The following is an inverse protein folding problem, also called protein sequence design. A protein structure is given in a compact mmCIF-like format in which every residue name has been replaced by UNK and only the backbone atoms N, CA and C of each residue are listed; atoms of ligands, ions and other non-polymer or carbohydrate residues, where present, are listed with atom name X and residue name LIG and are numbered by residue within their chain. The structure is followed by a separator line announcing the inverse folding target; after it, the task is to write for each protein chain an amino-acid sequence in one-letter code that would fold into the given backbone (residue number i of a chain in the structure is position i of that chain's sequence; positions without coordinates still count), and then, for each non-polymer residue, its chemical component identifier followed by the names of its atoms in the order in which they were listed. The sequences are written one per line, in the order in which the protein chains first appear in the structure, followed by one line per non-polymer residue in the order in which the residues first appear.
data_IF_930779153025
#
_entry.id   IF_930779153025
#
_cell.length_a   1.000
_cell.length_b   1.000
_cell.length_c   1.000
_cell.angle_alpha   90.00
_cell.angle_beta   90.00
_cell.angle_gamma   90.00
#
_symmetry.space_group_name_H-M   'P 1'
#
loop_
_entity.id
_entity.type
_entity.pdbx_description
1 polymer ?
#
# COMPACT_ATOMS: atom_id res chain seq x y z
N UNK A 1 -2.91 -10.21 7.26
CA UNK A 1 -1.71 -10.09 8.53
C UNK A 1 -2.05 -8.35 8.87
N UNK A 2 -2.64 -7.66 9.92
CA UNK A 2 -3.15 -6.93 10.62
C UNK A 2 -1.97 -5.92 11.05
N UNK A 3 -1.85 -4.60 10.43
CA UNK A 3 0.12 -4.47 10.94
C UNK A 3 -0.15 -2.75 11.55
N UNK A 4 -0.05 -2.70 12.99
CA UNK A 4 -0.28 -1.23 13.44
C UNK A 4 1.26 -0.86 13.39
N UNK A 5 1.05 0.39 12.70
CA UNK A 5 2.03 1.63 12.96
C UNK A 5 2.62 2.27 14.28
N UNK A 6 3.55 2.38 14.76
CA UNK A 6 4.40 3.11 16.25
C UNK A 6 3.89 4.61 15.81
N UNK A 7 3.29 5.55 16.42
CA UNK A 7 2.88 6.87 16.87
C UNK A 7 1.39 7.11 16.08
N UNK A 8 1.09 6.50 15.33
CA UNK A 8 -0.20 6.81 15.01
C UNK A 8 -1.69 6.40 15.19
N UNK A 9 -1.85 4.92 15.40
CA UNK A 9 -2.59 3.84 15.61
C UNK A 9 -3.09 3.90 14.45
N UNK A 10 -3.12 4.29 12.96
CA UNK A 10 -3.52 3.91 12.12
C UNK A 10 -2.89 2.50 11.36
N UNK A 11 -4.35 1.64 11.16
CA UNK A 11 -3.66 0.08 10.61
C UNK A 11 -3.95 0.05 9.12
N UNK A 12 -3.01 -1.02 8.77
CA UNK A 12 -3.77 -1.09 6.88
C UNK A 12 -4.99 -2.24 7.27
N UNK A 13 -6.20 -2.21 6.88
CA UNK A 13 -7.14 -3.26 6.96
C UNK A 13 -7.49 -3.65 5.55
N UNK A 14 -7.12 -4.67 4.91
CA UNK A 14 -7.75 -5.14 3.53
C UNK A 14 -8.66 -4.91 3.62
N UNK A 15 -9.67 -4.16 2.56
CA UNK A 15 -10.70 -4.20 2.23
C UNK A 15 -11.33 -5.55 1.35
N UNK A 16 -12.60 -5.53 0.39
CA UNK A 16 -12.70 -6.28 -0.52
C UNK A 16 -12.31 -5.61 -1.82
N UNK A 17 -12.14 -4.15 -1.57
CA UNK A 17 -11.45 -3.93 -3.05
C UNK A 17 -10.09 -4.34 -3.25
N UNK A 18 -8.83 -4.25 -2.28
CA UNK A 18 -7.93 -4.80 -2.21
C UNK A 18 -7.71 -6.33 -2.11
N UNK A 19 -8.19 -7.23 -1.56
CA UNK A 19 -8.60 -8.59 -1.83
C UNK A 19 -9.09 -8.78 -3.63
N UNK A 20 -9.78 -8.16 -3.38
CA UNK A 20 -10.38 -8.24 -5.25
C UNK A 20 -9.08 -8.31 -5.94
N UNK A 21 -8.55 -6.87 -5.98
CA UNK A 21 -7.39 -6.37 -6.73
C UNK A 21 -6.44 -7.40 -7.23
N UNK A 22 -5.94 -8.18 -5.59
CA UNK A 22 -4.80 -8.99 -5.08
C UNK A 22 -5.33 -10.74 -6.26
N UNK A 23 -6.52 -10.94 -5.95
CA UNK A 23 -7.17 -11.77 -6.59
C UNK A 23 -6.91 -11.71 -8.51
N UNK A 24 -7.09 -10.68 -8.97
CA UNK A 24 -6.99 -10.18 -10.46
C UNK A 24 -5.61 -10.48 -10.53
N UNK A 25 -4.69 -9.62 -9.79
CA UNK A 25 -3.50 -9.74 -10.10
C UNK A 25 -2.95 -11.08 -10.14
N UNK A 26 -2.96 -12.13 -9.75
CA UNK A 26 -2.57 -13.48 -9.49
C UNK A 26 -3.61 -14.38 -10.74
N UNK A 27 -4.47 -13.60 -11.00
CA UNK A 27 -5.09 -14.52 -12.17
C UNK A 27 -4.24 -14.53 -13.33
N UNK A 28 -4.10 -12.65 -13.37
CA UNK A 28 -2.95 -12.31 -14.33
C UNK A 28 -1.96 -12.62 -14.23
N UNK A 29 -1.53 -13.74 -13.35
CA UNK A 29 0.02 -14.70 -13.88
C UNK A 29 0.94 -12.96 -13.26
N UNK A 30 0.56 -12.59 -13.04
CA UNK A 30 1.69 -11.81 -12.19
C UNK A 30 1.26 -11.23 -10.02
N UNK A 31 2.45 -11.43 -9.76
CA UNK A 31 2.87 -11.33 -8.24
C UNK A 31 2.74 -9.95 -7.75
N UNK A 32 1.95 -9.48 -7.13
CA UNK A 32 2.16 -8.34 -6.08
C UNK A 32 2.45 -8.83 -4.96
N UNK A 33 3.67 -8.87 -4.43
CA UNK A 33 3.91 -8.35 -2.90
C UNK A 33 3.80 -6.87 -2.42
N UNK A 34 2.72 -6.55 -2.06
CA UNK A 34 2.95 -5.17 -1.34
C UNK A 34 3.74 -5.19 -0.18
N UNK A 35 4.64 -4.45 -0.24
CA UNK A 35 5.94 -3.66 0.94
C UNK A 35 4.98 -3.52 1.78
N UNK A 36 5.94 -3.53 3.45
CA UNK A 36 4.62 -2.77 4.46
C UNK A 36 4.84 -1.19 3.93
N UNK A 37 5.72 -0.45 3.68
CA UNK A 37 5.50 0.82 3.00
C UNK A 37 4.48 1.19 2.49
N UNK A 38 4.35 0.19 1.29
CA UNK A 38 2.76 0.39 0.39
C UNK A 38 1.81 0.23 1.07
N UNK A 39 1.70 -0.23 1.55
CA UNK A 39 0.41 -0.66 2.64
C UNK A 39 0.13 0.47 3.95
N UNK A 40 1.33 1.52 4.24
CA UNK A 40 1.30 1.81 4.89
C UNK A 40 0.99 3.66 4.16
N UNK A 41 1.45 3.62 3.24
CA UNK A 41 0.86 5.09 2.45
C UNK A 41 -0.58 4.93 1.98
N UNK A 42 -1.24 3.68 1.69
CA UNK A 42 -2.71 3.50 1.63
C UNK A 42 -3.13 3.35 2.77
N UNK A 43 -3.09 3.11 3.98
CA UNK A 43 -3.65 3.52 5.19
C UNK A 43 -3.60 4.67 5.84
N UNK A 44 -2.77 5.29 5.44
CA UNK A 44 -2.46 7.15 5.53
C UNK A 44 -3.49 7.48 5.04
N UNK A 45 -3.77 7.27 3.55
CA UNK A 45 -4.46 7.73 2.44
C UNK A 45 -6.16 7.90 2.75
N UNK A 46 -6.39 6.38 3.58
CA UNK A 46 -7.53 6.15 3.94
C UNK A 46 -7.68 6.85 5.28
N UNK A 47 -7.13 7.25 5.92
CA UNK A 47 -7.43 8.34 7.77
C UNK A 47 -7.49 9.48 7.30
N UNK A 48 -7.47 10.00 5.91
CA UNK A 48 -7.31 11.19 5.23
C UNK A 48 -5.87 11.85 5.79
N UNK A 49 -4.77 11.55 6.23
CA UNK A 49 -3.52 12.07 6.81
C UNK A 49 -3.06 12.52 5.32
N UNK A 50 -2.75 11.98 4.17
CA UNK A 50 -2.47 12.24 2.84
C UNK A 50 -3.23 12.28 1.99
N UNK A 51 -2.98 12.66 0.57
CA UNK A 51 -3.98 12.53 -0.33
C UNK A 51 -4.03 11.41 -1.01
N UNK A 52 -4.83 11.05 -1.83
CA UNK A 52 -4.25 9.96 -2.78
C UNK A 52 -3.53 10.39 -4.07
N UNK A 53 -3.25 11.61 -4.25
CA UNK A 53 -2.66 11.72 -5.24
C UNK A 53 -1.25 11.94 -4.85
N UNK A 54 -0.52 11.89 -3.31
CA UNK A 54 0.83 12.27 -2.97
C UNK A 54 1.07 10.07 -2.21
N UNK A 55 -0.13 9.68 -2.27
CA UNK A 55 0.00 8.66 -1.77
C UNK A 55 0.83 7.94 -2.83
N UNK A 56 0.09 8.53 -4.40
CA UNK A 56 0.22 7.28 -5.39
C UNK A 56 2.17 8.09 -5.29
N UNK A 57 2.14 9.24 -5.22
CA UNK A 57 3.59 10.13 -5.31
C UNK A 57 4.53 8.95 -4.25
N UNK A 58 4.86 8.81 -3.61
CA UNK A 58 4.95 8.28 -2.28
C UNK A 58 5.36 6.44 -2.56
N UNK A 59 4.48 6.19 -3.41
CA UNK A 59 4.39 4.78 -3.75
C UNK A 59 5.24 4.23 -4.45
N UNK A 60 5.81 5.34 -5.93
CA UNK A 60 6.43 5.49 -6.95
C UNK A 60 7.47 6.02 -6.78
N UNK A 61 7.89 6.72 -5.74
CA UNK A 61 9.47 7.18 -5.21
C UNK A 61 9.90 6.07 -4.58
N UNK A 62 8.95 5.14 -3.59
CA UNK A 62 9.71 4.57 -3.03
C UNK A 62 10.31 3.08 -3.72
N UNK A 63 9.52 2.74 -5.25
CA UNK A 63 9.69 1.65 -6.05
C UNK A 63 10.80 2.78 -6.78
N UNK A 64 10.78 3.17 -7.32
CA UNK A 64 12.02 4.06 -7.89
C UNK A 64 13.55 4.04 -6.98
N UNK A 65 13.51 4.62 -5.68
CA UNK A 65 14.70 4.09 -5.04
C UNK A 65 14.82 2.71 -4.53
N UNK A 66 14.17 2.16 -4.73
CA UNK A 66 14.76 0.46 -4.10
C UNK A 66 15.01 -0.25 -5.93
N UNK A 67 14.83 0.55 -7.26
CA UNK A 67 15.16 0.24 -8.48
C UNK A 67 16.87 0.88 -8.56
N UNK A 68 17.28 1.74 -8.09
CA UNK A 68 18.29 2.34 -8.01
C UNK A 68 19.53 1.92 -7.12
N UNK A 69 18.72 0.74 -6.34
CA UNK A 69 19.83 0.30 -5.46
C UNK A 69 20.47 -1.11 -6.49
#
# INVERSE_FOLDING_TARGET
MFMRLPNTGIVFVPTFADLWAQSLTLLAGDEVKSKRVDDMHVALARAGKITPRDMTKLVVAHHRDLTHV
#
